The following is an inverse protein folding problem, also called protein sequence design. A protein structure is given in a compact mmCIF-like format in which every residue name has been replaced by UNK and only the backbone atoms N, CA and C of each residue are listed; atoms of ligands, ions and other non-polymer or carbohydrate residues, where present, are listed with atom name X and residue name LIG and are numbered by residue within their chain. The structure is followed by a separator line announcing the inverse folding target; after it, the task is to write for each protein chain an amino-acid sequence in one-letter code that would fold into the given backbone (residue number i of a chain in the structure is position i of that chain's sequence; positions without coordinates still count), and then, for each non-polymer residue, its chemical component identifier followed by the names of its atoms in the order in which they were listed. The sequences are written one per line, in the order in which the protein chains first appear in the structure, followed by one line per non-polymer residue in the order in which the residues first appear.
data_IF_581495192768
#
_entry.id   IF_581495192768
#
_cell.length_a   1.000
_cell.length_b   1.000
_cell.length_c   1.000
_cell.angle_alpha   90.00
_cell.angle_beta   90.00
_cell.angle_gamma   90.00
#
_symmetry.space_group_name_H-M   'P 1'
#
loop_
_entity.id
_entity.type
_entity.pdbx_description
1 polymer ?
#
# COMPACT_ATOMS: atom_id res chain seq x y z
N UNK A 1 37.00 3.12 -2.76
CA UNK A 1 36.07 2.32 -1.38
C UNK A 1 35.74 1.14 -2.30
N UNK A 2 36.31 0.19 -2.37
CA UNK A 2 36.14 -1.14 -3.27
C UNK A 2 34.61 -1.26 -2.39
N UNK A 3 34.22 -1.54 -3.68
CA UNK A 3 32.63 -2.34 -3.32
C UNK A 3 33.00 -3.71 -2.91
N UNK A 4 32.72 -4.06 -1.80
CA UNK A 4 32.06 -5.26 -1.02
C UNK A 4 31.41 -5.72 -2.01
N UNK A 5 31.61 -6.56 -2.59
CA UNK A 5 30.75 -7.49 -3.99
C UNK A 5 29.98 -8.29 -2.71
N UNK A 6 28.98 -7.91 -2.77
CA UNK A 6 27.57 -8.48 -1.77
C UNK A 6 27.56 -9.80 -2.68
N UNK A 7 27.94 -10.76 -1.61
CA UNK A 7 27.73 -12.01 -2.11
C UNK A 7 25.99 -12.65 -2.17
N UNK A 8 25.48 -12.26 -2.81
CA UNK A 8 24.38 -12.55 -3.21
C UNK A 8 24.16 -14.05 -2.81
N UNK A 9 24.92 -14.98 -2.75
CA UNK A 9 25.07 -16.79 -2.23
C UNK A 9 24.09 -16.81 -1.08
N UNK A 10 24.32 -16.06 -0.04
CA UNK A 10 23.49 -16.12 1.21
C UNK A 10 22.81 -14.58 1.94
N UNK A 11 22.65 -13.84 0.85
CA UNK A 11 22.31 -12.63 1.64
C UNK A 11 21.10 -12.56 0.15
N UNK A 12 19.79 -11.71 0.64
CA UNK A 12 18.93 -11.41 -0.20
C UNK A 12 19.44 -9.79 -0.32
N UNK A 13 19.80 -9.34 -1.84
CA UNK A 13 20.06 -8.04 -2.28
C UNK A 13 18.48 -8.01 -2.55
N UNK A 14 18.05 -6.70 -2.03
CA UNK A 14 16.77 -5.67 -2.19
C UNK A 14 17.11 -4.94 -2.90
N UNK A 15 16.96 -4.53 -4.50
CA UNK A 15 17.73 -3.51 -5.36
C UNK A 15 15.63 -2.51 -5.20
N UNK A 16 16.37 -1.17 -5.01
CA UNK A 16 15.07 -0.32 -4.54
C UNK A 16 15.62 1.28 -5.08
N UNK A 17 14.53 1.89 -5.10
CA UNK A 17 15.10 3.42 -5.11
C UNK A 17 15.37 4.29 -3.64
N UNK A 18 16.39 5.16 -4.13
CA UNK A 18 16.95 5.93 -2.41
C UNK A 18 16.02 6.43 -1.74
N UNK A 19 16.49 6.00 -0.64
CA UNK A 19 15.75 6.76 0.66
C UNK A 19 15.32 8.40 0.57
N UNK A 20 14.19 8.60 0.71
CA UNK A 20 13.81 10.07 0.48
C UNK A 20 14.27 10.89 1.35
N UNK A 21 14.49 11.94 1.53
CA UNK A 21 14.54 13.07 2.44
C UNK A 21 14.10 13.46 3.76
N UNK A 22 13.00 12.87 3.85
CA UNK A 22 11.61 13.44 4.69
C UNK A 22 11.98 12.02 5.80
N UNK A 23 12.62 11.23 5.63
CA UNK A 23 12.85 9.85 6.69
C UNK A 23 12.22 9.11 6.39
N UNK A 24 11.39 8.63 5.79
CA UNK A 24 10.14 7.59 4.80
C UNK A 24 11.38 6.59 4.21
N UNK A 25 10.99 5.54 4.30
CA UNK A 25 11.66 4.40 3.77
C UNK A 25 11.51 4.71 2.04
N UNK A 26 10.93 4.73 1.81
CA UNK A 26 10.38 5.02 -0.06
C UNK A 26 9.07 6.04 -0.17
N UNK A 27 9.49 6.45 -1.36
CA UNK A 27 8.38 7.02 -2.34
C UNK A 27 7.83 6.20 -2.99
N UNK A 28 8.19 4.68 -3.25
CA UNK A 28 7.22 3.67 -3.96
C UNK A 28 6.93 3.26 -2.86
N UNK A 29 5.38 3.02 -3.33
CA UNK A 29 4.20 1.74 -2.28
C UNK A 29 4.54 0.33 -2.55
N UNK A 30 5.51 0.24 -3.60
CA UNK A 30 5.93 -1.54 -4.11
C UNK A 30 6.94 -1.62 -3.06
N UNK A 31 8.12 -0.60 -3.55
CA UNK A 31 9.62 -0.80 -2.69
C UNK A 31 9.12 -1.09 -1.59
N UNK A 32 8.33 0.43 -0.36
CA UNK A 32 8.05 0.24 1.01
C UNK A 32 7.21 -1.60 1.29
N UNK A 33 6.51 -1.86 0.19
CA UNK A 33 5.57 -2.94 0.35
C UNK A 33 6.65 -4.31 0.91
N UNK A 34 7.53 -4.56 -0.17
CA UNK A 34 8.53 -5.94 -0.39
C UNK A 34 9.19 -5.54 0.72
N UNK A 35 10.04 -4.31 1.06
CA UNK A 35 11.00 -4.43 2.21
C UNK A 35 10.32 -4.42 3.43
N UNK A 36 9.15 -3.83 3.92
CA UNK A 36 7.78 -4.52 5.00
C UNK A 36 7.89 -6.03 4.96
N UNK A 37 7.48 -6.57 3.78
CA UNK A 37 7.14 -7.96 3.38
C UNK A 37 8.39 -8.86 4.26
N UNK A 38 9.68 -8.21 3.85
CA UNK A 38 10.76 -8.93 4.63
C UNK A 38 11.11 -9.00 6.06
N UNK A 39 10.81 -7.73 6.56
CA UNK A 39 11.02 -7.44 7.56
C UNK A 39 10.00 -8.26 8.55
N UNK A 40 8.56 -8.45 7.91
CA UNK A 40 7.51 -9.06 8.97
C UNK A 40 7.82 -10.64 8.91
N UNK A 41 8.67 -11.26 7.72
CA UNK A 41 9.25 -12.49 7.58
C UNK A 41 10.40 -13.26 8.09
N UNK A 42 10.57 -12.00 8.91
CA UNK A 42 12.20 -11.71 9.75
C UNK A 42 13.38 -12.51 8.50
N UNK A 43 13.18 -11.96 7.31
CA UNK A 43 14.52 -12.20 6.36
C UNK A 43 15.53 -11.68 6.48
N UNK A 44 16.80 -12.31 6.47
CA UNK A 44 17.76 -10.98 6.45
C UNK A 44 17.88 -10.57 4.77
N UNK A 45 18.31 -9.25 4.73
CA UNK A 45 18.37 -8.57 3.45
C UNK A 45 19.35 -7.51 3.66
N UNK A 46 20.07 -7.17 2.21
CA UNK A 46 20.47 -6.03 2.11
C UNK A 46 20.26 -4.87 0.96
N UNK A 47 19.69 -3.66 1.25
CA UNK A 47 19.64 -2.70 0.26
C UNK A 47 20.23 -2.29 -0.78
N UNK A 48 19.97 -2.13 -1.77
CA UNK A 48 21.28 -1.50 -3.10
C UNK A 48 20.09 0.02 -3.69
N UNK A 49 20.54 1.03 -3.66
CA UNK A 49 20.00 1.92 -4.19
C UNK A 49 20.47 2.15 -5.21
N UNK A 50 20.68 1.71 -6.50
CA UNK A 50 21.20 1.98 -7.74
C UNK A 50 20.54 2.57 -8.74
N UNK A 51 19.04 2.35 -8.35
CA UNK A 51 17.87 3.19 -8.86
C UNK A 51 17.51 1.89 -10.37
N UNK A 52 18.29 0.95 -10.21
CA UNK A 52 18.63 0.18 -11.53
C UNK A 52 17.13 -0.67 -11.69
N UNK A 53 16.04 -0.58 -13.11
CA UNK A 53 15.29 -1.35 -12.98
C UNK A 53 15.25 -2.89 -13.18
N UNK A 54 14.25 -3.39 -12.96
CA UNK A 54 14.73 -5.33 -13.58
C UNK A 54 14.82 -5.52 -14.93
N UNK A 55 14.96 -5.90 -15.87
CA UNK A 55 14.74 -6.47 -17.30
C UNK A 55 13.40 -6.12 -17.53
N UNK A 56 12.50 -5.83 -17.17
CA UNK A 56 10.51 -5.74 -17.00
C UNK A 56 10.49 -4.57 -16.97
N UNK A 57 11.30 -3.68 -16.27
CA UNK A 57 11.14 -2.05 -16.10
C UNK A 57 10.84 -2.01 -14.66
N UNK A 58 10.52 -2.86 -13.84
CA UNK A 58 10.12 -2.63 -12.61
C UNK A 58 11.00 -2.67 -11.50
N UNK A 59 10.54 -2.03 -10.16
CA UNK A 59 11.08 -1.94 -9.43
C UNK A 59 10.03 -2.27 -7.73
N UNK A 60 10.31 -2.53 -6.54
CA UNK A 60 11.53 -3.42 -6.60
C UNK A 60 12.04 -4.80 -7.17
N UNK A 61 13.07 -5.35 -7.14
CA UNK A 61 13.15 -6.67 -7.39
C UNK A 61 14.60 -7.14 -6.46
N UNK A 62 14.91 -8.73 -6.21
CA UNK A 62 15.73 -9.09 -5.87
C UNK A 62 16.77 -9.46 -6.53
N UNK A 63 17.98 -9.89 -5.34
CA UNK A 63 18.90 -11.17 -6.14
C UNK A 63 19.20 -11.93 -5.18
N UNK A 64 19.13 -13.43 -5.21
CA UNK A 64 19.39 -14.09 -3.87
C UNK A 64 19.65 -15.67 -5.07
N UNK A 65 21.14 -16.13 -4.26
CA UNK A 65 21.40 -17.51 -5.19
C UNK A 65 21.69 -17.22 -6.06
N UNK A 66 21.92 -16.34 -6.77
CA UNK A 66 22.75 -15.61 -7.72
C UNK A 66 21.31 -15.35 -9.24
N UNK A 67 20.18 -15.70 -8.39
CA UNK A 67 18.87 -15.66 -9.19
C UNK A 67 18.23 -13.89 -9.28
N UNK A 68 17.79 -13.26 -10.23
CA UNK A 68 17.41 -12.37 -10.10
C UNK A 68 15.80 -12.14 -10.05
N UNK A 69 14.90 -12.02 -9.47
CA UNK A 69 13.62 -11.76 -9.82
C UNK A 69 12.76 -10.39 -9.54
N UNK A 70 12.16 -10.37 -10.00
CA UNK A 70 11.50 -9.15 -10.15
C UNK A 70 9.89 -9.12 -10.34
N UNK A 71 9.10 -8.39 -9.33
CA UNK A 71 7.98 -8.22 -9.24
C UNK A 71 7.37 -8.66 -7.97
N UNK A 72 6.78 -7.90 -7.23
CA UNK A 72 6.38 -8.15 -5.79
C UNK A 72 5.80 -10.23 -5.32
N UNK A 73 4.75 -10.14 -5.85
CA UNK A 73 4.35 -11.27 -5.94
C UNK A 73 5.12 -12.42 -6.58
N UNK A 74 5.77 -12.61 -7.38
CA UNK A 74 6.70 -13.77 -7.87
C UNK A 74 7.97 -13.69 -6.92
N UNK A 75 8.55 -12.28 -6.36
CA UNK A 75 9.45 -12.41 -5.42
C UNK A 75 8.79 -13.00 -4.00
N UNK A 76 7.48 -12.72 -3.48
CA UNK A 76 7.29 -13.35 -2.89
C UNK A 76 7.33 -14.94 -2.81
N UNK A 77 6.68 -15.15 -3.61
CA UNK A 77 6.53 -16.86 -4.17
C UNK A 77 7.86 -17.56 -4.57
N UNK A 78 8.77 -16.99 -4.90
CA UNK A 78 9.71 -17.27 -5.21
C UNK A 78 10.84 -17.81 -3.53
N UNK A 79 10.46 -16.37 -2.84
CA UNK A 79 11.34 -16.91 -1.17
C UNK A 79 10.62 -17.74 -0.39
N UNK A 80 8.88 -17.86 -0.81
CA UNK A 80 8.51 -18.72 0.08
C UNK A 80 9.22 -20.51 -0.03
N UNK A 81 9.49 -20.52 -1.31
CA UNK A 81 9.49 -21.51 -2.18
C UNK A 81 11.17 -22.11 -1.28
N UNK A 82 12.04 -21.10 -1.86
CA UNK A 82 13.66 -21.37 -1.02
C UNK A 82 13.97 -21.15 -0.30
N UNK A 83 13.05 -20.40 1.17
CA UNK A 83 13.02 -20.21 2.27
C UNK A 83 12.20 -20.62 3.21
N UNK A 84 10.82 -21.44 2.95
CA UNK A 84 9.73 -21.78 3.44
C UNK A 84 9.50 -21.11 4.33
N UNK A 85 9.10 -19.07 4.52
CA UNK A 85 8.50 -18.69 5.07
C UNK A 85 7.36 -17.91 4.18
N UNK A 86 6.46 -18.42 4.79
CA UNK A 86 4.71 -18.10 4.43
C UNK A 86 3.95 -17.69 5.31
N UNK A 87 3.67 -16.07 5.11
CA UNK A 87 3.13 -15.17 6.27
C UNK A 87 1.13 -15.66 5.89
N UNK A 88 1.16 -16.27 4.87
CA UNK A 88 -0.23 -16.32 4.34
C UNK A 88 -0.49 -17.74 5.24
N UNK A 89 0.45 -18.58 5.84
CA UNK A 89 0.44 -20.08 6.26
C UNK A 89 -0.95 -20.29 7.71
N UNK A 90 -1.30 -18.96 8.15
CA UNK A 90 -2.71 -19.18 8.81
C UNK A 90 -3.85 -18.89 7.75
N UNK A 91 -3.58 -18.63 7.07
CA UNK A 91 -4.93 -18.36 6.30
C UNK A 91 -5.64 -19.48 5.93
N UNK A 92 -6.93 -19.80 6.01
CA UNK A 92 -7.74 -20.56 4.99
C UNK A 92 -7.92 -20.14 3.68
N UNK A 93 -8.67 -21.09 2.72
CA UNK A 93 -8.47 -20.54 1.26
C UNK A 93 -9.53 -19.38 1.13
N UNK A 94 -10.66 -19.54 1.59
CA UNK A 94 -11.21 -18.25 1.81
C UNK A 94 -10.96 -16.59 2.10
N UNK A 95 -9.69 -16.68 3.22
CA UNK A 95 -9.09 -15.37 3.70
C UNK A 95 -8.08 -15.22 2.66
N UNK A 96 -7.55 -16.50 1.60
CA UNK A 96 -6.82 -16.57 0.83
C UNK A 96 -6.84 -15.45 -0.27
N UNK A 97 -8.46 -15.88 -0.77
CA UNK A 97 -9.14 -15.18 -1.65
C UNK A 97 -9.15 -13.89 -1.97
N UNK A 98 -9.88 -13.52 -0.29
CA UNK A 98 -9.97 -12.37 0.34
C UNK A 98 -8.58 -11.19 0.29
N UNK A 99 -7.82 -11.65 0.77
CA UNK A 99 -6.42 -11.34 0.47
C UNK A 99 -5.82 -10.93 -0.18
N UNK A 100 -5.79 -11.91 -1.65
CA UNK A 100 -5.44 -11.31 -3.50
C UNK A 100 -6.34 -10.75 -3.29
N UNK A 101 -7.52 -10.32 -3.36
CA UNK A 101 -8.75 -9.20 -3.46
C UNK A 101 -8.29 -7.88 -3.39
N UNK A 102 -7.83 -8.17 -2.11
CA UNK A 102 -7.60 -6.59 -1.61
C UNK A 102 -6.44 -6.10 -2.06
N UNK A 103 -5.28 -7.25 -2.29
CA UNK A 103 -3.88 -6.76 -3.08
C UNK A 103 -4.26 -6.05 -3.78
N UNK A 104 -5.13 -6.52 -5.10
CA UNK A 104 -5.45 -6.12 -6.45
C UNK A 104 -6.29 -4.61 -6.24
N UNK A 105 -7.48 -4.40 -5.60
CA UNK A 105 -7.43 -3.28 -5.64
C UNK A 105 -6.77 -2.31 -4.73
N UNK A 106 -5.66 -2.58 -3.72
CA UNK A 106 -4.72 -1.75 -3.47
C UNK A 106 -3.75 -1.35 -4.31
N UNK A 107 -3.33 -2.55 -5.41
CA UNK A 107 -2.22 -2.30 -6.34
C UNK A 107 -2.54 -1.82 -7.75
N UNK A 108 -3.99 -1.74 -8.05
CA UNK A 108 -4.10 -1.61 -9.20
C UNK A 108 -5.19 -0.50 -9.74
N UNK A 109 -5.86 0.04 -8.16
CA UNK A 109 -7.13 0.88 -8.43
C UNK A 109 -6.64 1.84 -7.41
N UNK A 110 -6.51 2.02 -6.03
CA UNK A 110 -5.94 2.75 -5.37
C UNK A 110 -4.54 3.09 -5.31
N UNK A 111 -3.25 2.62 -5.49
CA UNK A 111 -2.05 2.86 -6.30
C UNK A 111 -2.31 3.90 -7.01
N UNK A 112 -3.46 3.59 -8.53
CA UNK A 112 -2.85 5.29 -9.06
C UNK A 112 -3.35 6.44 -8.70
N UNK A 113 -4.58 6.62 -7.83
CA UNK A 113 -5.17 7.60 -7.23
C UNK A 113 -4.10 8.17 -6.57
N UNK A 114 -2.99 7.40 -5.53
CA UNK A 114 -2.25 8.08 -4.75
C UNK A 114 -0.90 8.34 -5.58
N UNK A 115 -0.60 7.63 -6.65
CA UNK A 115 0.45 8.18 -7.58
C UNK A 115 -0.14 9.59 -7.99
N UNK A 116 -0.98 9.61 -8.66
CA UNK A 116 -1.55 11.14 -9.07
C UNK A 116 -1.43 11.88 -8.11
N UNK A 117 -1.97 11.65 -6.74
CA UNK A 117 -1.81 13.10 -5.89
C UNK A 117 -0.05 13.42 -5.79
N UNK A 118 0.70 12.69 -5.10
CA UNK A 118 2.37 12.17 -5.30
C UNK A 118 2.99 13.00 -6.49
N UNK A 119 2.58 12.49 -7.60
CA UNK A 119 3.43 13.35 -8.73
C UNK A 119 2.75 13.97 -10.00
N UNK A 120 1.43 14.41 -9.79
CA UNK A 120 0.57 15.06 -10.88
C UNK A 120 0.30 16.62 -9.43
N UNK A 121 -0.26 16.30 -8.50
CA UNK A 121 -1.07 17.41 -7.90
C UNK A 121 0.30 17.77 -6.52
N UNK A 122 0.88 16.96 -6.04
CA UNK A 122 1.54 17.50 -5.32
C UNK A 122 3.49 17.83 -5.61
N UNK A 123 3.79 17.47 -7.03
CA UNK A 123 4.75 17.45 -7.49
C UNK A 123 5.78 18.27 -6.99
N UNK A 124 5.34 19.72 -6.35
CA UNK A 124 6.74 20.26 -5.57
C UNK A 124 6.92 20.01 -4.40
N UNK A 125 6.31 19.74 -3.63
CA UNK A 125 6.52 18.95 -2.33
C UNK A 125 7.69 17.18 -2.27
N UNK A 126 7.03 16.65 -3.88
CA UNK A 126 7.56 15.62 -3.49
C UNK A 126 8.78 15.47 -4.24
N UNK A 127 9.17 16.77 -5.08
CA UNK A 127 10.44 16.82 -5.88
C UNK A 127 11.30 17.17 -4.82
N UNK A 128 11.13 17.84 -3.24
CA UNK A 128 11.57 18.18 -2.03
C UNK A 128 12.60 16.85 -1.74
N UNK A 129 11.90 15.77 -1.74
CA UNK A 129 11.90 14.59 -0.62
C UNK A 129 12.67 13.82 -2.10
N UNK A 130 12.72 13.79 -3.09
CA UNK A 130 13.70 12.95 -3.81
C UNK A 130 14.75 13.44 -3.46
N UNK A 131 16.25 12.60 -3.35
CA UNK A 131 17.22 12.51 -2.78
C UNK A 131 18.04 11.66 -4.29
N UNK A 132 18.86 13.17 -4.70
CA UNK A 132 19.67 13.33 -5.77
C UNK A 132 20.62 14.21 -5.03
N UNK A 133 22.07 13.62 -5.40
CA UNK A 133 23.11 14.11 -4.96
C UNK A 133 24.27 14.43 -6.06
N UNK A 134 24.97 15.51 -5.83
CA UNK A 134 25.86 16.32 -7.33
C UNK A 134 25.52 17.47 -7.74
N UNK A 135 26.86 17.59 -8.52
CA UNK A 135 26.29 18.83 -9.44
C UNK A 135 25.17 19.05 -10.52
N UNK A 136 24.21 19.60 -10.28
CA UNK A 136 23.11 20.16 -11.37
C UNK A 136 21.81 18.87 -10.42
N UNK A 137 22.17 19.04 -9.94
CA UNK A 137 20.96 18.01 -8.97
C UNK A 137 19.50 18.50 -8.90
N UNK A 138 19.56 19.57 -8.44
CA UNK A 138 18.31 20.14 -8.45
C UNK A 138 17.25 20.28 -9.92
N UNK A 139 17.68 20.29 -11.22
CA UNK A 139 17.63 20.26 -12.63
C UNK A 139 17.51 18.65 -12.68
N UNK A 140 18.45 17.76 -12.31
CA UNK A 140 17.89 16.53 -12.32
C UNK A 140 16.71 15.97 -11.84
N UNK A 141 16.83 16.50 -10.39
CA UNK A 141 15.25 16.49 -9.33
C UNK A 141 14.23 16.91 -10.56
N UNK A 142 14.33 18.00 -10.74
CA UNK A 142 13.34 18.65 -11.93
C UNK A 142 12.92 18.16 -13.23
N UNK A 143 13.68 17.59 -13.83
CA UNK A 143 13.19 16.74 -14.97
C UNK A 143 12.99 15.43 -14.66
N UNK A 144 13.39 14.58 -13.54
CA UNK A 144 13.06 13.37 -12.95
C UNK A 144 11.23 13.65 -12.83
N UNK A 145 11.37 14.50 -11.63
CA UNK A 145 9.62 14.26 -11.40
C UNK A 145 9.01 15.02 -12.16
N UNK A 146 9.45 15.64 -13.79
CA UNK A 146 8.60 15.91 -14.72
C UNK A 146 8.40 15.44 -15.81
N UNK A 147 9.05 14.23 -15.57
CA UNK A 147 9.39 13.24 -16.47
C UNK A 147 7.95 12.34 -15.90
N UNK A 148 8.40 11.97 -14.46
CA UNK A 148 7.74 11.01 -14.08
C UNK A 148 6.13 11.50 -13.74
N UNK A 149 5.67 12.60 -14.24
CA UNK A 149 4.49 13.11 -14.38
C UNK A 149 3.90 12.75 -15.36
N UNK A 150 4.94 13.25 -16.52
CA UNK A 150 4.66 12.57 -17.41
C UNK A 150 4.00 11.49 -17.77
N UNK A 151 5.02 10.54 -17.20
CA UNK A 151 4.50 8.67 -17.60
C UNK A 151 3.14 8.38 -16.62
N UNK A 152 2.99 9.06 -15.07
CA UNK A 152 1.62 8.91 -14.54
C UNK A 152 0.65 8.88 -15.51
N UNK A 153 0.55 10.59 -16.08
CA UNK A 153 -0.73 10.53 -16.78
C UNK A 153 -0.79 9.39 -17.87
N UNK A 154 0.07 9.32 -18.61
CA UNK A 154 -0.13 8.15 -19.77
C UNK A 154 -0.41 7.10 -18.97
N UNK A 155 -0.02 6.18 -18.24
CA UNK A 155 -0.25 5.04 -17.66
C UNK A 155 -1.63 4.76 -17.11
N UNK A 156 -1.84 6.03 -16.13
CA UNK A 156 -3.16 6.12 -15.99
C UNK A 156 -4.28 6.19 -16.47
N UNK A 157 -4.03 6.97 -17.89
CA UNK A 157 -5.27 7.33 -19.06
C UNK A 157 -5.50 5.75 -20.04
N UNK A 158 -3.74 4.89 -19.80
CA UNK A 158 -3.65 3.57 -20.90
C UNK A 158 -4.96 2.93 -19.41
N UNK A 159 -4.86 2.99 -18.08
CA UNK A 159 -5.44 2.06 -17.21
C UNK A 159 -7.12 1.99 -17.11
N UNK A 160 -7.43 3.79 -17.33
CA UNK A 160 -8.47 3.78 -17.59
C UNK A 160 -9.05 4.83 -16.17
N UNK A 161 -8.48 4.77 -15.59
CA UNK A 161 -8.92 5.69 -14.11
C UNK A 161 -8.39 7.25 -14.21
N UNK A 162 -7.65 7.18 -15.14
CA UNK A 162 -6.93 8.95 -15.66
C UNK A 162 -7.80 9.17 -16.89
N UNK A 163 -9.03 8.33 -17.09
CA UNK A 163 -9.99 9.81 -18.33
C UNK A 163 -11.26 10.11 -17.14
N UNK A 164 -11.45 10.00 -15.96
CA UNK A 164 -12.33 10.93 -14.77
C UNK A 164 -11.59 11.60 -14.40
N UNK A 165 -12.81 12.71 -14.30
CA UNK A 165 -12.54 14.26 -13.80
C UNK A 165 -11.13 14.07 -12.59
N UNK A 166 -10.69 15.14 -11.78
CA UNK A 166 -10.43 14.58 -10.72
C UNK A 166 -11.13 14.36 -9.30
N UNK A 167 -12.37 15.06 -9.09
CA UNK A 167 -13.47 14.74 -8.24
C UNK A 167 -13.66 13.30 -8.08
N UNK A 168 -14.04 12.88 -9.56
CA UNK A 168 -14.68 11.36 -9.82
C UNK A 168 -13.16 10.40 -9.05
N UNK A 169 -11.81 10.65 -9.75
CA UNK A 169 -10.79 10.27 -9.26
C UNK A 169 -10.52 10.15 -7.25
N UNK A 170 -10.67 11.17 -7.15
CA UNK A 170 -11.31 11.40 -5.32
C UNK A 170 -12.19 10.35 -5.05
N UNK A 171 -13.10 10.82 -5.50
CA UNK A 171 -14.27 9.15 -4.99
C UNK A 171 -14.21 8.02 -4.90
N UNK A 172 -13.10 8.14 -5.86
CA UNK A 172 -12.84 6.16 -6.19
C UNK A 172 -11.65 6.01 -4.78
N UNK A 173 -10.75 7.23 -5.12
CA UNK A 173 -9.84 6.62 -3.87
C UNK A 173 -10.45 6.62 -2.55
N UNK A 174 -11.41 7.77 -2.02
CA UNK A 174 -12.54 7.85 -0.50
C UNK A 174 -13.15 6.35 -0.38
N UNK A 175 -13.28 5.28 -1.79
CA UNK A 175 -14.47 4.76 -1.58
C UNK A 175 -12.85 3.18 -1.63
N UNK A 176 -12.24 3.07 -2.11
CA UNK A 176 -11.33 2.36 -1.70
C UNK A 176 -10.66 2.48 -0.19
N UNK A 177 -10.17 3.58 0.94
CA UNK A 177 -9.74 3.74 1.77
C UNK A 177 -10.66 3.21 2.36
N UNK A 178 -12.22 4.08 2.73
CA UNK A 178 -13.44 3.60 3.47
C UNK A 178 -13.83 2.13 3.15
N UNK A 179 -12.95 1.11 2.24
CA UNK A 179 -13.23 -0.16 1.77
C UNK A 179 -12.44 -0.92 2.82
N UNK A 180 -10.97 -0.29 2.74
CA UNK A 180 -10.06 -0.52 3.51
C UNK A 180 -9.87 -0.28 4.93
N UNK A 181 -11.03 0.53 5.47
CA UNK A 181 -11.43 0.87 6.89
C UNK A 181 -12.56 0.03 7.62
N UNK A 182 -13.21 -0.54 6.42
CA UNK A 182 -14.54 -1.36 6.96
C UNK A 182 -13.88 -3.03 6.70
N UNK A 183 -12.86 -3.21 5.74
CA UNK A 183 -12.19 -4.61 6.07
C UNK A 183 -11.29 -4.55 7.15
N UNK A 184 -10.73 -3.68 7.78
CA UNK A 184 -9.97 -3.49 9.20
C UNK A 184 -11.35 -3.66 10.12
N UNK A 185 -11.78 -2.74 10.14
CA UNK A 185 -13.02 -2.67 11.23
C UNK A 185 -12.00 -2.67 12.50
N UNK A 186 -12.44 -3.55 13.71
CA UNK A 186 -11.54 -3.49 15.28
C UNK A 186 -10.15 -4.44 14.71
N UNK A 187 -10.09 -5.04 13.88
CA UNK A 187 -8.92 -6.01 13.55
C UNK A 187 -7.64 -5.91 13.67
N UNK A 188 -6.51 -5.93 14.38
CA UNK A 188 -5.12 -6.05 14.69
C UNK A 188 -4.85 -5.62 13.30
N UNK A 189 -4.72 -6.11 11.94
CA UNK A 189 -4.18 -6.66 11.28
C UNK A 189 -5.72 -6.70 9.75
N UNK A 190 -5.49 -6.80 8.73
CA UNK A 190 -6.44 -6.44 7.69
C UNK A 190 -7.15 -8.21 7.99
N UNK A 191 -6.48 -9.38 8.29
CA UNK A 191 -6.58 -11.01 8.25
C UNK A 191 -6.44 -11.28 9.43
N UNK A 192 -6.81 -10.75 10.33
CA UNK A 192 -7.00 -10.65 11.83
C UNK A 192 -6.21 -9.99 13.40
N UNK A 193 -5.78 -11.26 13.43
CA UNK A 193 -4.55 -10.98 14.89
C UNK A 193 -3.15 -11.03 14.51
N UNK A 194 -2.91 -11.77 13.31
CA UNK A 194 -1.22 -11.90 12.75
C UNK A 194 -1.23 -11.45 11.39
N UNK A 195 -0.01 -10.55 11.56
CA UNK A 195 0.32 -10.32 10.33
C UNK A 195 0.15 -11.63 8.93
N UNK A 196 0.32 -10.63 7.56
CA UNK A 196 -0.09 -11.62 6.34
C UNK A 196 0.52 -10.85 5.13
N UNK A 197 1.01 -11.19 4.36
CA UNK A 197 1.16 -10.39 2.82
C UNK A 197 0.10 -9.25 2.71
N UNK A 198 -0.60 -9.24 2.93
CA UNK A 198 -1.65 -8.46 2.46
C UNK A 198 -1.48 -6.78 3.29
N UNK A 199 -0.91 -7.18 4.44
CA UNK A 199 -1.14 -6.45 5.71
C UNK A 199 0.64 -5.43 4.75
N UNK A 200 1.33 -5.89 4.28
CA UNK A 200 2.87 -5.71 3.70
C UNK A 200 2.13 -4.64 2.73
N UNK A 201 1.14 -5.36 1.69
CA UNK A 201 0.40 -4.38 0.37
C UNK A 201 -0.12 -3.56 0.95
N UNK A 202 -1.23 -3.29 1.89
CA UNK A 202 -1.94 -2.19 2.68
C UNK A 202 -1.21 -1.27 3.41
N UNK A 203 -0.05 -1.61 3.92
CA UNK A 203 0.42 -0.73 4.40
C UNK A 203 1.44 0.40 3.46
N UNK A 204 2.35 -0.16 2.47
CA UNK A 204 3.16 0.21 1.63
C UNK A 204 2.51 1.31 0.75
N UNK A 205 1.37 1.21 0.66
CA UNK A 205 0.52 1.78 -0.27
C UNK A 205 -0.63 2.93 0.60
N UNK A 206 -0.62 2.75 1.79
CA UNK A 206 -1.71 3.81 3.05
C UNK A 206 -0.80 4.77 3.45
N UNK A 207 0.82 4.14 3.70
CA UNK A 207 1.97 4.89 4.33
C UNK A 207 2.16 6.00 3.24
N UNK A 208 1.85 5.92 2.13
CA UNK A 208 2.17 7.09 1.26
C UNK A 208 1.18 8.14 1.64
N UNK A 209 0.05 8.14 2.33
CA UNK A 209 -1.09 9.05 2.55
C UNK A 209 -0.63 9.71 3.32
N UNK A 210 -0.47 8.74 4.28
CA UNK A 210 -0.03 8.88 5.44
C UNK A 210 1.39 10.14 5.83
N UNK A 211 2.29 10.11 5.10
CA UNK A 211 3.21 10.17 5.29
C UNK A 211 4.25 11.03 4.20
N UNK A 212 3.67 10.95 2.97
CA UNK A 212 4.37 11.17 2.11
C UNK A 212 3.34 12.65 0.99
N UNK A 213 2.50 12.55 1.45
CA UNK A 213 1.22 13.55 0.81
C UNK A 213 0.85 14.71 1.50
N UNK A 214 1.56 15.58 1.95
CA UNK A 214 1.19 16.23 3.26
C UNK A 214 0.19 17.62 2.51
N UNK A 215 -0.99 17.79 3.28
CA UNK A 215 -1.74 19.07 3.09
C UNK A 215 -2.90 18.31 1.88
N UNK A 216 -2.32 17.01 1.24
CA UNK A 216 -3.18 16.16 0.25
C UNK A 216 -4.98 16.07 0.76
N UNK A 217 -5.64 15.59 -0.43
CA UNK A 217 -6.66 14.62 0.23
C UNK A 217 -6.68 13.49 1.16
N UNK A 218 -5.85 12.64 0.54
CA UNK A 218 -5.60 11.50 1.29
C UNK A 218 -4.75 11.10 2.39
N UNK A 219 -3.84 12.58 2.75
CA UNK A 219 -3.38 12.49 4.21
C UNK A 219 -4.50 13.08 4.94
N UNK A 220 -5.45 14.50 4.91
CA UNK A 220 -6.19 14.49 5.66
C UNK A 220 -7.91 13.34 5.93
N UNK A 221 -8.04 12.75 4.53
CA UNK A 221 -8.83 11.37 4.77
C UNK A 221 -8.24 10.45 6.05
N UNK A 222 -7.38 10.16 5.87
CA UNK A 222 -6.87 8.83 6.48
C UNK A 222 -6.49 9.60 7.67
N UNK A 223 -5.83 10.80 8.30
CA UNK A 223 -5.28 11.54 9.77
C UNK A 223 -6.92 11.82 10.22
N UNK A 224 -7.51 12.68 9.61
CA UNK A 224 -8.78 13.29 10.23
C UNK A 224 -10.23 11.75 10.58
N UNK A 225 -10.53 11.45 9.65
CA UNK A 225 -11.65 10.39 9.33
C UNK A 225 -11.24 8.82 9.52
N UNK A 226 -10.32 8.28 8.80
CA UNK A 226 -9.70 6.98 8.92
C UNK A 226 -9.45 6.83 10.16
N UNK A 227 -9.13 6.90 11.55
CA UNK A 227 -8.47 6.94 12.57
C UNK A 227 -8.28 5.49 12.61
N UNK A 228 -8.92 4.38 12.20
CA UNK A 228 -8.56 2.91 12.55
C UNK A 228 -7.10 2.94 11.64
N UNK A 229 -7.57 3.22 10.28
CA UNK A 229 -6.64 3.07 8.84
C UNK A 229 -5.01 3.82 9.96
N UNK A 230 -5.12 4.88 9.92
CA UNK A 230 -4.12 5.84 10.72
C UNK A 230 -3.10 4.95 11.82
N UNK A 231 -3.68 4.24 12.99
CA UNK A 231 -3.78 3.30 13.94
C UNK A 231 -3.18 2.50 13.20
N UNK A 232 -3.60 1.50 12.52
CA UNK A 232 -2.74 0.28 11.59
C UNK A 232 -1.43 1.13 11.01
N UNK A 233 -1.26 1.56 10.43
CA UNK A 233 -0.34 2.17 9.87
C UNK A 233 0.73 2.82 10.87
N UNK A 234 0.68 2.84 11.80
CA UNK A 234 1.16 3.34 12.72
C UNK A 234 1.50 1.85 13.87
N UNK A 235 0.56 1.12 13.96
CA UNK A 235 1.33 0.43 14.44
C UNK A 235 2.51 -1.04 13.31
N UNK A 236 2.06 -0.92 12.40
CA UNK A 236 3.12 -2.06 11.61
C UNK A 236 4.54 -1.05 11.47
N UNK A 237 4.67 0.69 11.63
CA UNK A 237 5.89 1.38 11.64
C UNK A 237 6.36 0.73 12.35
N UNK A 238 5.58 1.39 14.11
CA UNK A 238 6.50 1.18 15.21
C UNK A 238 7.33 -0.33 15.45
N UNK A 239 5.99 -1.31 15.18
CA UNK A 239 6.46 -2.70 15.18
C UNK A 239 7.92 -3.24 13.85
N UNK A 240 7.87 -2.78 12.86
CA UNK A 240 8.64 -3.25 11.60
C UNK A 240 9.46 -2.40 10.84
N UNK A 241 9.30 -1.40 11.76
CA UNK A 241 9.94 -0.16 11.41
C UNK A 241 11.05 0.78 12.68
N UNK A 242 10.86 0.31 13.37
CA UNK A 242 10.93 0.66 14.72
C UNK A 242 12.20 2.22 14.13
N UNK A 243 13.32 2.20 13.42
CA UNK A 243 13.94 3.43 13.28
C UNK A 243 13.56 4.52 12.21
N UNK A 244 12.25 4.17 11.87
CA UNK A 244 11.53 5.09 11.42
C UNK A 244 10.92 6.09 12.11
N UNK A 245 11.32 7.41 12.46
CA UNK A 245 11.20 8.30 13.52
C UNK A 245 10.21 9.15 12.55
N UNK A 246 9.06 9.78 13.01
CA UNK A 246 8.30 10.72 12.44
C UNK A 246 7.90 12.28 13.45
N UNK A 247 8.30 13.10 12.92
CA UNK A 247 8.15 14.26 14.20
C UNK A 247 7.25 14.56 14.90
N UNK A 248 6.11 14.12 14.99
CA UNK A 248 4.92 13.42 15.66
C UNK A 248 5.53 12.80 17.19
N UNK A 249 6.18 11.54 17.05
CA UNK A 249 6.33 10.73 18.00
C UNK A 249 6.91 11.53 19.13
N UNK A 250 7.82 12.72 18.78
CA UNK A 250 8.32 13.73 20.10
C UNK A 250 7.37 14.33 20.92
N UNK A 251 5.74 14.23 20.28
CA UNK A 251 5.07 15.18 21.55
C UNK A 251 4.65 13.86 22.50
N UNK A 252 4.68 12.78 22.57
CA UNK A 252 4.47 11.93 23.50
C UNK A 252 4.86 10.95 24.70
N UNK A 253 5.89 11.64 24.35
CA UNK A 253 7.29 10.81 25.63
C UNK A 253 8.20 11.76 26.44
N UNK A 254 8.09 13.64 25.76
CA UNK A 254 8.60 14.64 26.81
C UNK A 254 7.78 14.77 27.94
N UNK A 255 6.48 14.70 28.56
CA UNK A 255 5.59 15.22 29.45
C UNK A 255 5.25 14.77 30.81
N UNK A 256 6.49 13.95 31.27
CA UNK A 256 6.69 13.43 32.37
C UNK A 256 7.92 13.95 33.36
N UNK A 257 8.43 14.63 32.75
CA UNK A 257 10.12 15.15 33.57
C UNK A 257 10.21 16.66 32.96
N UNK A 258 9.02 17.93 33.55
CA UNK A 258 9.56 19.23 33.99
C UNK A 258 8.64 20.23 34.13
N UNK A 259 8.12 20.61 35.19
CA UNK A 259 8.03 21.89 35.73
C UNK A 259 6.40 22.27 35.20
N UNK A 260 5.66 22.73 36.47
CA UNK A 260 4.76 23.38 35.97
C UNK A 260 4.64 24.84 35.78
N UNK A 261 3.61 25.40 34.93
CA UNK A 261 2.83 26.30 34.87
C UNK A 261 3.20 26.99 33.56
N UNK A 262 1.20 27.64 33.64
CA UNK A 262 0.81 28.60 32.56
C UNK A 262 -0.50 27.59 31.45
N UNK A 263 -1.51 27.99 31.77
CA UNK A 263 -2.10 27.15 30.65
C UNK A 263 -2.58 28.42 29.44
N UNK A 264 -3.02 28.01 28.10
CA UNK A 264 -4.28 28.25 27.28
C UNK A 264 -4.66 27.33 26.73
N UNK A 265 -6.14 26.72 26.54
CA UNK A 265 -6.21 25.53 25.94
C UNK A 265 -6.74 25.39 24.69
N UNK A 266 -6.47 24.35 23.98
CA UNK A 266 -8.03 23.96 22.86
C UNK A 266 -7.50 22.19 22.76
N UNK A 267 -8.14 21.88 22.78
CA UNK A 267 -7.97 20.47 23.19
C UNK A 267 -7.91 19.52 22.03
N UNK A 268 -7.25 18.34 21.11
CA UNK A 268 -7.58 17.33 21.02
C UNK A 268 -7.40 16.32 21.68
N UNK A 269 -8.80 15.31 21.37
CA UNK A 269 -9.12 14.13 22.09
C UNK A 269 -8.34 13.00 22.64
N UNK A 270 -8.09 12.94 23.82
CA UNK A 270 -7.39 11.89 24.19
C UNK A 270 -7.85 10.61 24.14
N UNK A 271 -6.83 9.38 23.56
CA UNK A 271 -7.90 8.51 23.08
C UNK A 271 -7.01 7.42 24.24
N UNK A 272 -6.64 7.95 25.86
CA UNK A 272 -6.04 7.12 26.52
C UNK A 272 -7.34 6.38 27.73
N UNK A 273 -8.45 5.66 26.94
CA UNK A 273 -9.33 4.66 27.55
C UNK A 273 -10.29 4.21 26.66
N UNK A 274 -9.74 2.59 26.08
CA UNK A 274 -10.55 1.59 25.68
C UNK A 274 -9.56 0.60 26.19
N UNK A 275 -9.37 0.28 27.97
CA UNK A 275 -9.31 -1.64 27.45
C UNK A 275 -10.15 -1.76 29.22
N UNK A 276 -11.43 -1.98 28.72
CA UNK A 276 -11.78 -3.15 30.41
C UNK A 276 -13.11 -4.23 29.28
N UNK A 277 -13.25 -4.84 29.31
CA UNK A 277 -14.19 -5.80 28.85
C UNK A 277 -15.02 -5.78 30.11
N UNK A 278 -16.55 -5.92 29.11
CA UNK A 278 -17.82 -6.58 29.85
C UNK A 278 -18.55 -7.35 28.51
N UNK A 279 -18.46 -8.84 29.27
CA UNK A 279 -19.50 -9.89 28.81
C UNK A 279 -20.63 -9.78 28.66
N UNK A 280 -21.68 -9.41 28.00
CA UNK A 280 -22.94 -10.28 28.04
C UNK A 280 -23.52 -10.89 27.09
N UNK A 281 -23.86 -12.87 26.74
CA UNK A 281 -24.74 -12.94 26.13
C UNK A 281 -26.12 -12.47 26.15
N UNK A 282 -26.97 -12.50 24.94
CA UNK A 282 -28.42 -13.20 24.43
C UNK A 282 -28.82 -12.97 23.38
N UNK A 283 -29.36 -13.98 22.86
CA UNK A 283 -29.88 -14.97 21.63
C UNK A 283 -31.12 -13.55 21.57
N UNK A 284 -31.48 -14.13 20.19
CA UNK A 284 -32.42 -13.06 19.82
C UNK A 284 -32.54 -13.63 17.77
N UNK A 285 -33.46 -14.52 17.80
CA UNK A 285 -33.73 -15.44 16.89
C UNK A 285 -35.01 -14.36 15.93
N UNK A 286 -34.46 -13.54 14.69
CA UNK A 286 -35.72 -13.07 13.75
C UNK A 286 -35.09 -12.92 12.20
N UNK A 287 -35.80 -13.95 11.38
CA UNK A 287 -35.70 -13.69 10.24
C UNK A 287 -36.48 -12.72 9.51
N UNK A 288 -36.30 -12.04 8.59
CA UNK A 288 -36.84 -11.27 7.66
C UNK A 288 -36.27 -11.17 6.00
N UNK A 289 -36.77 -11.09 5.35
CA UNK A 289 -36.38 -11.57 3.83
C UNK A 289 -36.41 -10.37 2.84
N UNK A 290 -35.03 -10.31 2.00
CA UNK A 290 -34.80 -9.66 1.12
C UNK A 290 -36.22 -9.30 -0.12
N UNK A 291 -36.38 -8.34 -0.71
CA UNK A 291 -37.08 -7.79 -1.57
C UNK A 291 -36.30 -7.58 -2.72
N UNK A 292 -36.41 -8.53 -3.62
CA UNK A 292 -35.55 -8.02 -4.61
C UNK A 292 -36.30 -9.11 -5.97
N UNK A 293 -37.07 -8.79 -6.17
CA UNK A 293 -38.26 -9.66 -7.57
C UNK A 293 -39.12 -8.80 -7.63
N UNK A 294 -39.71 -8.28 -9.37
CA UNK A 294 -41.13 -7.67 -9.37
C UNK A 294 -42.22 -8.68 -9.99
N UNK A 295 -43.21 -8.33 -10.13
CA UNK A 295 -44.59 -8.75 -10.39
C UNK A 295 -44.51 -9.71 -11.59
N UNK A 296 -43.75 -9.70 -12.48
CA UNK A 296 -43.78 -10.78 -13.77
C UNK A 296 -42.98 -11.70 -13.46
N UNK A 297 -41.73 -12.01 -12.77
CA UNK A 297 -41.36 -13.54 -12.41
C UNK A 297 -39.96 -13.42 -13.16
N UNK A 298 -39.31 -12.52 -13.34
CA UNK A 298 -38.37 -12.56 -14.47
C UNK A 298 -36.95 -11.85 -13.62
N UNK A 299 -36.44 -12.81 -13.59
CA UNK A 299 -34.62 -12.06 -13.02
C UNK A 299 -34.19 -11.09 -14.25
N UNK A 300 -33.93 -10.05 -13.36
CA UNK A 300 -32.90 -9.09 -14.01
C UNK A 300 -31.58 -9.22 -14.16
N UNK A 301 -30.88 -10.14 -14.24
CA UNK A 301 -29.67 -10.72 -14.98
C UNK A 301 -29.59 -11.80 -16.11
N UNK A 302 -30.24 -11.84 -16.87
CA UNK A 302 -29.77 -12.17 -18.44
C UNK A 302 -30.26 -11.48 -19.56
N UNK A 303 -28.88 -11.32 -19.33
CA UNK A 303 -28.61 -10.72 -21.35
C UNK A 303 -27.61 -11.38 -22.11
N UNK A 304 -28.09 -12.90 -22.72
CA UNK A 304 -27.29 -13.52 -23.41
C UNK A 304 -27.02 -13.10 -24.49
N UNK A 305 -25.35 -12.73 -24.79
CA UNK A 305 -25.55 -12.21 -26.31
C UNK A 305 -25.19 -13.86 -27.08
N UNK A 306 -25.74 -13.64 -28.03
CA UNK A 306 -25.78 -14.81 -29.08
C UNK A 306 -24.55 -14.48 -30.08
N UNK A 307 -23.82 -15.97 -29.56
CA UNK A 307 -22.80 -16.03 -30.88
C UNK A 307 -22.74 -16.83 -32.13
N UNK A 308 -22.62 -16.16 -33.17
CA UNK A 308 -22.92 -16.61 -34.14
C UNK A 308 -21.30 -17.56 -34.99
N UNK A 309 -22.27 -19.02 -34.68
CA UNK A 309 -20.87 -19.81 -34.98
C UNK A 309 -20.69 -19.16 -36.66
N UNK A 310 -19.44 -19.05 -37.08
CA UNK A 310 -18.49 -19.46 -38.05
C UNK A 310 -18.04 -20.36 -38.68
N UNK A 311 -18.73 -21.71 -39.45
CA UNK A 311 -18.02 -22.85 -39.91
C UNK A 311 -17.15 -22.47 -41.62
N UNK A 312 -16.26 -23.31 -41.05
CA UNK A 312 -14.88 -23.38 -42.81
C UNK A 312 -16.01 -23.95 -43.83
N UNK A 313 -15.74 -23.43 -44.87
CA UNK A 313 -15.75 -24.08 -46.05
C UNK A 313 -14.65 -24.22 -46.88
N UNK A 314 -14.11 -25.31 -46.53
CA UNK A 314 -12.95 -26.16 -47.67
C UNK A 314 -13.80 -26.11 -48.62
N UNK A 315 -13.15 -25.78 -50.00
CA UNK A 315 -13.25 -27.07 -51.17
C UNK A 315 -12.18 -26.26 -52.27
N UNK A 316 -11.51 -27.49 -52.42
CA UNK A 316 -10.65 -27.71 -54.04
C UNK A 316 -11.28 -26.92 -55.42
N UNK A 317 -10.64 -26.30 -56.08
CA UNK A 317 -10.14 -26.94 -57.31
C UNK A 317 -8.92 -25.67 -57.73
#
# INVERSE_FOLDING_TARGET
RKEEELDSKDAIILHQFSRPRNGVPSLSPFCLKMETYLRMADLPYQNYFDGKLSPQGKMPWIEYNHKKVSGTEFIIDFLEEKLGVNLNKHLGPHERAVSRAVTKMVEEHLYWTLAYCQWVENLHETQKMVSLFGPFSDLLKWIFCHLTKGIVKREMYGHGIGRFSEEEMYTLMEKDMRTLAGLLGDKKYIMGSTVSTVDATVFGHLAQAMWTLPGTRPERLIKGELINLAMYCERIRRKFWPEWHHDDDNTLYESEESSEASKTYSPLQDFSFYSRTETFDEEGNSISQTPDTDYTGHSLFDSDVDMDEYRDHEQCK
#
